data_IF_107965893578
#
_entry.id   IF_107965893578
#
_cell.length_a   1.000
_cell.length_b   1.000
_cell.length_c   1.000
_cell.angle_alpha   90.00
_cell.angle_beta   90.00
_cell.angle_gamma   90.00
#
_symmetry.space_group_name_H-M   'P 1'
#
loop_
_entity.id
_entity.type
_entity.pdbx_description
1 polymer ?
#
# COMPACT_ATOMS: atom_id res chain seq x y z
N UNK A 1 -2.77 41.98 40.98
CA UNK A 1 -2.79 41.24 39.62
C UNK A 1 -3.51 39.44 40.01
N UNK A 2 -3.43 38.85 40.66
CA UNK A 2 -3.27 37.48 40.57
C UNK A 2 -4.99 37.26 40.12
N UNK A 3 -6.06 38.09 40.65
CA UNK A 3 -7.33 38.51 39.86
C UNK A 3 -7.40 38.06 38.73
N UNK A 4 -6.43 39.47 37.61
CA UNK A 4 -6.61 39.21 36.49
C UNK A 4 -6.07 38.01 35.79
N UNK A 5 -5.30 37.07 36.35
CA UNK A 5 -4.33 35.82 35.89
C UNK A 5 -5.78 34.84 36.25
N UNK A 6 -6.11 35.45 37.27
CA UNK A 6 -8.00 33.89 37.17
C UNK A 6 -8.76 34.28 36.40
N UNK A 7 -8.88 35.55 36.08
CA UNK A 7 -10.19 35.78 35.28
C UNK A 7 -9.92 35.59 33.58
N UNK A 8 -8.42 35.42 33.64
CA UNK A 8 -7.99 34.80 32.34
C UNK A 8 -7.66 33.31 31.91
N UNK A 9 -7.49 32.75 33.06
CA UNK A 9 -7.21 31.55 33.35
C UNK A 9 -8.45 30.92 32.70
N UNK A 10 -9.49 31.45 33.60
CA UNK A 10 -10.94 30.80 33.70
C UNK A 10 -11.60 31.44 32.42
N UNK A 11 -11.77 32.07 31.71
CA UNK A 11 -11.98 32.76 30.14
C UNK A 11 -11.32 31.60 29.37
N UNK A 12 -9.49 31.08 29.28
CA UNK A 12 -8.80 30.26 28.32
C UNK A 12 -9.46 29.16 28.64
N UNK A 13 -9.87 28.47 29.69
CA UNK A 13 -10.94 27.14 29.98
C UNK A 13 -12.09 26.98 29.82
N UNK A 14 -12.85 27.89 29.73
CA UNK A 14 -14.39 28.43 29.42
C UNK A 14 -14.19 28.04 27.47
N UNK A 15 -13.32 28.75 27.06
CA UNK A 15 -12.85 28.53 25.44
C UNK A 15 -12.30 27.10 25.09
N UNK A 16 -11.64 26.72 25.88
CA UNK A 16 -11.22 24.87 25.09
C UNK A 16 -12.76 24.09 25.89
N UNK A 17 -13.19 24.40 26.38
CA UNK A 17 -14.74 23.34 26.91
C UNK A 17 -15.14 23.67 25.56
N UNK A 18 -15.45 24.91 25.10
CA UNK A 18 -16.57 25.00 24.11
C UNK A 18 -15.94 24.54 22.72
N UNK A 19 -14.63 24.26 22.72
CA UNK A 19 -14.17 23.57 21.47
C UNK A 19 -14.49 22.27 21.86
N UNK A 20 -14.44 22.11 22.59
CA UNK A 20 -14.21 20.29 22.81
C UNK A 20 -15.94 19.62 22.47
N UNK A 21 -16.58 20.77 23.09
CA UNK A 21 -18.24 20.53 22.72
C UNK A 21 -18.39 20.54 21.37
N UNK A 22 -17.59 21.14 20.37
CA UNK A 22 -17.94 21.37 19.23
C UNK A 22 -18.62 22.26 18.54
N UNK A 23 -18.60 23.72 19.78
CA UNK A 23 -19.25 24.51 19.57
C UNK A 23 -18.49 25.57 18.22
N UNK A 24 -17.25 25.23 17.75
CA UNK A 24 -16.49 25.49 16.63
C UNK A 24 -16.84 25.10 15.51
N UNK A 25 -17.77 23.73 15.19
CA UNK A 25 -17.92 23.32 14.15
C UNK A 25 -18.71 23.78 13.71
N UNK A 26 -20.02 24.94 14.08
CA UNK A 26 -21.00 25.43 13.74
C UNK A 26 -20.17 26.63 12.44
N UNK A 27 -18.92 27.13 12.65
CA UNK A 27 -18.01 28.06 11.72
C UNK A 27 -17.28 27.32 10.85
N UNK A 28 -17.23 26.26 10.85
CA UNK A 28 -16.72 25.70 9.31
C UNK A 28 -15.36 25.51 9.47
N UNK A 29 -14.74 25.53 10.40
CA UNK A 29 -13.02 26.17 10.97
C UNK A 29 -12.76 24.97 11.01
N UNK A 30 -12.96 23.74 11.96
CA UNK A 30 -12.59 22.56 11.56
C UNK A 30 -13.92 21.52 11.66
N UNK A 31 -13.38 20.39 10.47
CA UNK A 31 -14.90 19.25 10.57
C UNK A 31 -14.39 18.08 11.73
N UNK A 32 -15.04 18.54 12.95
CA UNK A 32 -15.13 17.09 13.95
C UNK A 32 -15.12 15.93 13.00
N UNK A 33 -14.52 14.87 13.88
CA UNK A 33 -13.94 13.64 13.81
C UNK A 33 -14.83 12.56 14.36
N UNK A 34 -16.27 12.37 13.40
CA UNK A 34 -17.32 11.46 12.86
C UNK A 34 -17.34 11.54 11.62
N UNK A 35 -16.38 10.51 11.51
CA UNK A 35 -15.76 10.15 9.85
C UNK A 35 -17.12 9.74 9.02
N UNK A 36 -17.29 11.16 8.02
CA UNK A 36 -18.71 10.99 7.17
C UNK A 36 -17.83 10.31 5.25
N UNK A 37 -16.31 10.53 5.94
CA UNK A 37 -15.57 10.06 5.16
C UNK A 37 -15.58 8.75 4.67
N UNK A 38 -15.92 8.07 6.14
CA UNK A 38 -15.80 6.46 5.86
C UNK A 38 -17.18 5.88 4.83
N UNK A 39 -18.41 6.39 4.95
CA UNK A 39 -19.65 6.16 4.27
C UNK A 39 -19.02 6.73 2.65
N UNK A 40 -18.41 7.92 2.32
CA UNK A 40 -17.67 8.20 1.00
C UNK A 40 -16.92 7.23 0.14
N UNK A 41 -15.59 6.72 1.09
CA UNK A 41 -15.11 5.53 0.70
C UNK A 41 -15.89 4.29 0.76
N UNK A 42 -16.91 3.95 1.03
CA UNK A 42 -17.52 2.07 0.74
C UNK A 42 -17.69 2.22 -1.05
N UNK A 43 -16.61 1.80 -1.19
CA UNK A 43 -16.82 1.50 -2.40
C UNK A 43 -17.71 0.22 -2.75
N UNK A 44 -18.51 -0.25 -3.40
CA UNK A 44 -20.27 -0.57 -3.98
C UNK A 44 -20.84 -1.20 -3.16
N UNK A 45 -21.40 -0.47 -2.40
CA UNK A 45 -23.25 -0.89 -1.37
C UNK A 45 -23.61 -1.66 -2.43
N UNK A 46 -24.20 -1.10 -3.61
CA UNK A 46 -24.87 -1.62 -4.25
C UNK A 46 -24.80 -3.29 -4.77
N UNK A 47 -23.23 -3.44 -4.61
CA UNK A 47 -23.19 -5.01 -5.46
C UNK A 47 -23.64 -5.75 -3.71
N UNK A 48 -23.75 -5.80 -2.77
CA UNK A 48 -24.26 -6.63 -1.58
C UNK A 48 -25.71 -7.02 -2.01
N UNK A 49 -26.02 -8.38 -2.81
CA UNK A 49 -27.37 -8.68 -2.70
C UNK A 49 -26.98 -10.10 -1.83
N UNK A 50 -28.02 -9.76 -0.29
CA UNK A 50 -28.11 -10.81 -0.22
C UNK A 50 -28.99 -11.61 -0.29
N UNK A 51 -28.55 -12.86 -0.50
CA UNK A 51 -29.00 -14.15 -1.01
C UNK A 51 -30.22 -14.85 -0.08
N UNK A 52 -31.43 -15.04 0.24
CA UNK A 52 -32.26 -15.61 1.16
C UNK A 52 -32.13 -17.18 1.34
N UNK A 53 -31.72 -17.55 2.32
CA UNK A 53 -31.09 -19.03 2.95
C UNK A 53 -32.28 -19.82 1.57
N UNK A 54 -33.17 -19.46 1.08
CA UNK A 54 -34.47 -20.33 0.64
C UNK A 54 -33.43 -20.43 -0.95
N UNK A 55 -33.27 -19.66 -1.71
CA UNK A 55 -32.70 -19.38 -2.53
C UNK A 55 -31.12 -20.21 -2.95
N UNK A 56 -30.60 -20.36 -1.63
CA UNK A 56 -29.34 -21.08 -1.64
C UNK A 56 -29.86 -22.40 -1.47
N UNK A 57 -30.64 -22.89 -1.45
CA UNK A 57 -31.41 -24.09 -0.78
C UNK A 57 -31.98 -24.42 -2.65
N UNK A 58 -32.78 -23.79 -3.32
CA UNK A 58 -32.93 -23.95 -4.14
C UNK A 58 -31.75 -24.20 -5.68
N UNK A 59 -30.64 -23.42 -5.22
CA UNK A 59 -29.81 -23.35 -6.02
C UNK A 59 -28.46 -24.67 -5.92
N UNK A 60 -28.81 -25.08 -4.85
CA UNK A 60 -28.01 -26.56 -4.10
C UNK A 60 -28.79 -27.73 -5.03
N UNK A 61 -30.32 -27.61 -4.89
CA UNK A 61 -31.33 -28.62 -5.54
C UNK A 61 -31.01 -28.84 -7.14
N UNK A 62 -30.90 -27.43 -7.58
CA UNK A 62 -30.58 -27.20 -9.09
C UNK A 62 -29.42 -28.28 -9.18
N UNK A 63 -28.08 -27.47 -8.62
CA UNK A 63 -26.80 -28.53 -8.98
C UNK A 63 -26.97 -29.80 -8.98
N UNK A 64 -27.55 -30.65 -7.86
CA UNK A 64 -27.91 -32.04 -7.98
C UNK A 64 -28.77 -32.47 -9.07
N UNK A 65 -29.47 -31.33 -10.13
CA UNK A 65 -30.36 -32.03 -10.92
C UNK A 65 -29.26 -32.16 -12.16
N UNK A 66 -28.28 -31.34 -12.37
CA UNK A 66 -27.07 -31.19 -13.41
C UNK A 66 -26.13 -32.50 -13.30
N UNK A 67 -25.60 -33.40 -12.18
CA UNK A 67 -25.14 -34.20 -12.52
C UNK A 67 -25.85 -36.01 -13.56
N UNK A 68 -26.91 -35.77 -12.59
CA UNK A 68 -27.59 -36.70 -13.45
C UNK A 68 -27.86 -36.86 -15.32
N UNK A 69 -27.30 -35.82 -15.91
CA UNK A 69 -27.50 -35.67 -17.50
C UNK A 69 -26.21 -35.60 -17.91
N UNK A 70 -25.26 -36.10 -17.44
CA UNK A 70 -23.82 -36.40 -17.90
C UNK A 70 -23.30 -37.52 -18.09
N UNK A 71 -24.32 -38.87 -18.17
CA UNK A 71 -23.60 -39.65 -18.70
C UNK A 71 -24.77 -40.79 -20.25
N UNK A 72 -24.87 -39.58 -20.75
CA UNK A 72 -25.52 -39.84 -22.32
C UNK A 72 -25.39 -38.67 -23.34
N UNK A 73 -24.17 -38.79 -24.30
CA UNK A 73 -23.93 -38.71 -25.21
C UNK A 73 -22.68 -38.78 -25.88
N UNK A 74 -21.90 -39.98 -26.17
CA UNK A 74 -20.70 -39.75 -27.24
C UNK A 74 -21.45 -40.16 -28.67
N UNK A 75 -20.64 -39.18 -29.60
CA UNK A 75 -21.04 -39.29 -30.95
C UNK A 75 -22.01 -38.59 -31.50
N UNK A 76 -22.24 -37.55 -32.09
CA UNK A 76 -22.00 -37.17 -33.73
C UNK A 76 -21.70 -36.03 -34.17
N UNK A 77 -20.81 -35.95 -35.07
CA UNK A 77 -20.21 -35.02 -36.10
C UNK A 77 -20.48 -33.77 -36.10
N UNK A 78 -19.21 -32.82 -36.11
CA UNK A 78 -19.19 -31.62 -37.28
C UNK A 78 -19.97 -31.10 -37.67
N UNK A 79 -20.29 -29.72 -38.13
CA UNK A 79 -20.70 -29.62 -39.55
C UNK A 79 -20.64 -27.62 -38.86
N UNK A 80 -20.02 -26.83 -39.75
CA UNK A 80 -19.78 -25.64 -39.72
C UNK A 80 -20.83 -24.65 -39.42
N UNK A 81 -21.01 -23.72 -38.51
CA UNK A 81 -21.02 -22.46 -39.18
C UNK A 81 -19.72 -21.30 -38.72
N UNK A 82 -18.95 -20.85 -39.05
CA UNK A 82 -18.31 -19.60 -39.88
C UNK A 82 -19.26 -18.78 -39.62
N UNK A 83 -19.60 -17.46 -38.64
CA UNK A 83 -19.89 -16.39 -38.14
C UNK A 83 -18.70 -15.41 -38.23
N UNK A 84 -18.32 -14.78 -39.36
CA UNK A 84 -17.48 -13.41 -39.35
C UNK A 84 -17.06 -13.02 -38.12
N UNK A 85 -15.15 -13.54 -37.99
CA UNK A 85 -15.06 -12.36 -36.76
C UNK A 85 -15.02 -10.73 -36.95
N UNK A 86 -15.92 -10.10 -36.55
CA UNK A 86 -15.51 -9.04 -36.37
C UNK A 86 -14.18 -9.23 -35.11
N UNK A 87 -13.33 -8.74 -35.51
CA UNK A 87 -11.83 -8.45 -35.36
C UNK A 87 -11.76 -8.35 -33.53
N UNK A 88 -11.98 -9.50 -33.18
CA UNK A 88 -11.53 -9.35 -31.48
C UNK A 88 -10.26 -8.12 -31.10
N UNK A 89 -11.00 -7.65 -30.88
CA UNK A 89 -10.26 -6.47 -30.41
C UNK A 89 -9.26 -7.13 -28.53
N UNK A 90 -8.30 -7.02 -29.25
CA UNK A 90 -7.38 -7.41 -28.20
C UNK A 90 -7.61 -6.57 -27.04
N UNK A 91 -8.18 -7.12 -25.33
CA UNK A 91 -8.69 -6.37 -24.40
C UNK A 91 -7.34 -6.91 -23.72
N UNK A 92 -6.44 -5.82 -23.43
CA UNK A 92 -5.56 -6.17 -22.22
C UNK A 92 -5.91 -6.22 -20.69
N UNK A 93 -5.90 -6.71 -20.10
CA UNK A 93 -7.27 -6.75 -18.84
C UNK A 93 -6.34 -5.89 -18.00
N UNK A 94 -5.00 -6.01 -17.84
CA UNK A 94 -4.56 -4.50 -16.81
C UNK A 94 -3.13 -4.47 -17.45
N UNK A 95 -2.80 -3.30 -17.18
CA UNK A 95 -1.37 -2.51 -17.58
C UNK A 95 -0.76 -1.71 -16.45
N UNK A 96 0.54 -1.76 -15.58
CA UNK A 96 0.97 -0.95 -14.76
C UNK A 96 1.86 -0.60 -15.52
N UNK A 97 2.38 1.19 -15.65
CA UNK A 97 3.27 1.34 -15.80
C UNK A 97 3.81 2.96 -14.54
N UNK A 98 4.88 2.06 -14.13
CA UNK A 98 5.65 2.78 -12.62
C UNK A 98 6.63 3.65 -12.93
N UNK A 99 7.45 3.56 -11.41
CA UNK A 99 8.63 4.56 -11.26
C UNK A 99 8.67 6.00 -11.61
N UNK A 100 7.48 6.60 -11.54
CA UNK A 100 7.19 7.86 -11.75
C UNK A 100 7.49 8.31 -10.22
N UNK A 101 7.87 9.67 -10.39
CA UNK A 101 8.43 11.16 -9.26
C UNK A 101 7.10 11.95 -9.37
N UNK A 102 6.78 12.52 -8.30
CA UNK A 102 5.68 12.75 -8.21
C UNK A 102 5.53 14.36 -9.25
N UNK A 103 6.48 14.94 -9.78
CA UNK A 103 6.45 15.45 -11.30
C UNK A 103 6.18 15.32 -11.91
N UNK A 104 7.20 13.69 -12.92
CA UNK A 104 6.59 13.28 -13.66
C UNK A 104 5.27 12.69 -14.05
N UNK A 105 4.56 11.78 -12.41
CA UNK A 105 3.64 11.43 -12.44
C UNK A 105 2.46 12.02 -12.82
N UNK A 106 2.87 13.96 -12.38
CA UNK A 106 1.52 15.00 -12.95
C UNK A 106 1.69 14.92 -14.25
N UNK A 107 2.56 15.05 -14.93
CA UNK A 107 2.80 15.11 -16.55
C UNK A 107 2.77 13.72 -17.44
N UNK A 108 2.27 12.86 -16.95
CA UNK A 108 1.68 11.42 -17.29
C UNK A 108 0.70 11.50 -17.84
N UNK A 109 -0.10 11.86 -16.15
CA UNK A 109 -1.38 11.86 -15.98
C UNK A 109 -2.11 13.14 -17.26
N UNK A 110 -1.67 14.34 -17.09
CA UNK A 110 -2.32 15.30 -18.19
C UNK A 110 -1.76 15.01 -19.93
N UNK A 111 -1.03 13.98 -19.91
CA UNK A 111 -0.67 13.47 -21.27
C UNK A 111 -1.52 12.24 -21.72
N UNK A 112 -1.67 11.81 -20.67
CA UNK A 112 -2.49 10.56 -21.17
C UNK A 112 -4.18 10.91 -20.92
N UNK A 113 -4.40 12.33 -20.19
CA UNK A 113 -5.63 12.78 -20.29
C UNK A 113 -6.02 13.55 -21.54
N UNK A 114 -5.15 13.69 -22.58
CA UNK A 114 -4.97 14.62 -24.11
C UNK A 114 -5.54 14.01 -25.02
N UNK A 115 -4.17 13.12 -25.06
CA UNK A 115 -4.04 11.96 -26.20
C UNK A 115 -5.11 10.77 -26.23
N UNK A 116 -5.66 10.15 -24.58
CA UNK A 116 -6.05 8.79 -24.60
C UNK A 116 -7.04 9.42 -23.56
N UNK A 117 -8.40 10.26 -23.64
CA UNK A 117 -9.35 10.89 -22.94
C UNK A 117 -10.39 9.67 -22.19
N UNK A 118 -10.53 8.58 -22.75
CA UNK A 118 -10.88 7.58 -22.59
C UNK A 118 -10.29 6.55 -22.00
N UNK A 119 -9.07 6.76 -21.29
CA UNK A 119 -8.31 5.69 -20.64
C UNK A 119 -8.41 6.36 -19.09
N UNK A 120 -8.83 5.64 -18.16
CA UNK A 120 -8.75 5.92 -17.12
C UNK A 120 -8.06 5.35 -16.11
N UNK A 121 -6.84 5.74 -15.92
CA UNK A 121 -5.70 5.27 -14.86
C UNK A 121 -5.92 5.68 -13.44
N UNK A 122 -5.81 4.19 -12.93
CA UNK A 122 -5.82 4.37 -11.51
C UNK A 122 -4.71 4.72 -10.65
N UNK A 123 -4.73 5.54 -9.99
CA UNK A 123 -3.05 6.17 -9.43
C UNK A 123 -3.04 5.26 -8.12
N UNK A 124 -1.58 4.67 -8.12
CA UNK A 124 -1.41 3.85 -7.46
C UNK A 124 0.36 4.22 -6.65
N UNK A 125 0.31 4.31 -4.86
CA UNK A 125 1.59 4.25 -4.76
C UNK A 125 2.10 3.37 -4.14
N UNK A 126 3.38 3.44 -4.97
CA UNK A 126 4.19 2.15 -4.54
C UNK A 126 5.24 2.91 -3.21
N UNK A 127 4.94 1.87 -2.49
CA UNK A 127 6.10 1.92 -1.52
C UNK A 127 7.43 1.12 -1.82
N UNK A 128 8.47 1.46 -2.29
CA UNK A 128 9.69 0.40 -2.45
C UNK A 128 10.29 0.51 -0.95
N UNK A 129 11.27 -0.96 -0.82
CA UNK A 129 12.21 -0.61 0.28
C UNK A 129 13.04 -0.27 -0.06
N UNK A 130 13.67 0.85 0.52
CA UNK A 130 15.14 1.80 0.05
C UNK A 130 15.56 1.21 1.41
N UNK A 131 15.90 0.37 1.71
CA UNK A 131 16.92 0.04 3.07
C UNK A 131 16.49 -0.68 4.19
N UNK A 132 17.22 -1.81 4.31
CA UNK A 132 17.96 -2.62 5.12
C UNK A 132 18.10 -2.35 6.59
N UNK A 133 17.80 -2.52 7.69
CA UNK A 133 18.59 -1.83 9.26
C UNK A 133 19.00 -3.37 9.77
N UNK A 134 19.77 -3.40 10.05
CA UNK A 134 20.63 -4.44 11.44
C UNK A 134 20.62 -3.57 12.48
N UNK A 135 19.47 -4.45 13.66
CA UNK A 135 19.28 -4.09 14.74
C UNK A 135 19.33 -4.76 16.00
N UNK A 136 19.77 -4.75 17.27
CA UNK A 136 18.93 -5.44 18.37
C UNK A 136 17.95 -4.42 18.66
N UNK A 137 16.68 -5.13 19.31
CA UNK A 137 15.61 -4.69 19.74
C UNK A 137 15.61 -3.79 20.90
N UNK A 138 14.46 -2.67 21.44
CA UNK A 138 14.42 -1.73 23.03
C UNK A 138 14.93 -2.76 24.35
N UNK A 139 15.75 -2.31 24.73
CA UNK A 139 16.48 -2.55 26.15
C UNK A 139 15.86 -2.00 27.52
N UNK A 140 14.65 -1.30 26.82
CA UNK A 140 13.93 -0.65 28.11
C UNK A 140 14.37 0.91 28.43
N UNK A 141 15.08 0.91 28.58
CA UNK A 141 15.61 2.01 29.07
C UNK A 141 17.14 2.53 28.09
N UNK A 142 17.43 4.09 28.56
CA UNK A 142 18.85 4.68 27.87
C UNK A 142 20.18 3.61 28.85
N UNK A 143 19.91 3.49 30.05
CA UNK A 143 20.94 3.25 30.77
C UNK A 143 21.21 1.58 30.32
N UNK A 144 20.30 0.53 30.08
CA UNK A 144 20.47 -0.74 29.82
C UNK A 144 20.88 -0.64 28.34
N UNK A 145 20.82 0.11 27.23
CA UNK A 145 21.27 0.17 26.04
C UNK A 145 22.77 0.75 25.85
N UNK A 146 23.07 1.70 26.92
CA UNK A 146 24.45 2.12 26.83
C UNK A 146 25.23 1.10 27.54
N UNK A 147 24.89 0.43 28.40
CA UNK A 147 25.46 -0.68 29.29
C UNK A 147 25.81 -2.29 27.97
N UNK A 148 24.80 -2.18 26.97
CA UNK A 148 25.10 -2.99 25.95
C UNK A 148 25.77 -2.40 25.42
N UNK A 149 25.53 -1.20 24.73
CA UNK A 149 26.88 -0.79 24.03
C UNK A 149 28.53 -0.55 24.23
N UNK A 150 28.39 -0.53 26.01
CA UNK A 150 29.74 -1.21 26.48
C UNK A 150 30.32 -2.11 26.07
N UNK A 151 29.40 -3.28 26.32
CA UNK A 151 29.74 -5.03 26.25
C UNK A 151 29.80 -4.75 24.37
N UNK A 152 29.04 -4.03 23.88
CA UNK A 152 29.72 -4.23 22.11
C UNK A 152 30.83 -3.64 21.79
N UNK A 153 31.92 -2.68 22.41
CA UNK A 153 32.96 -2.35 22.33
C UNK A 153 33.99 -3.00 23.06
N UNK A 154 33.26 -4.17 24.10
CA UNK A 154 34.36 -4.86 24.69
C UNK A 154 34.24 -6.05 23.68
N UNK A 155 33.32 -6.28 22.88
CA UNK A 155 33.83 -7.43 21.43
C UNK A 155 34.57 -7.07 20.42
N UNK A 156 34.72 -5.64 20.10
CA UNK A 156 35.44 -5.27 19.22
C UNK A 156 34.09 -4.43 17.99
N UNK A 157 32.85 -4.23 18.33
CA UNK A 157 32.22 -4.13 17.42
C UNK A 157 32.23 -2.71 17.89
N UNK A 158 32.48 -1.86 17.51
CA UNK A 158 32.61 -0.19 17.49
C UNK A 158 31.68 0.30 16.55
N UNK A 159 31.07 -0.08 15.38
CA UNK A 159 29.89 0.58 14.53
C UNK A 159 28.67 0.15 14.66
N UNK A 160 28.11 0.86 16.40
CA UNK A 160 26.94 0.92 16.05
C UNK A 160 26.20 2.37 16.46
N UNK A 161 24.74 2.08 17.17
CA UNK A 161 24.62 3.55 17.44
C UNK A 161 23.37 3.01 18.17
N UNK A 162 22.64 3.96 19.37
CA UNK A 162 21.73 3.52 20.25
C UNK A 162 20.38 4.43 19.31
N UNK A 163 19.57 4.19 19.35
CA UNK A 163 18.09 4.58 18.83
C UNK A 163 17.44 5.51 19.77
N UNK A 164 17.72 6.97 19.76
CA UNK A 164 16.50 7.75 20.41
C UNK A 164 14.81 7.98 20.34
N UNK A 165 14.63 8.29 18.61
CA UNK A 165 13.94 8.75 18.65
C UNK A 165 13.12 7.92 17.87
N UNK A 166 12.81 6.71 18.08
CA UNK A 166 12.02 5.92 16.73
C UNK A 166 11.26 4.51 17.90
N UNK A 167 10.09 5.21 18.05
CA UNK A 167 9.32 3.95 19.11
C UNK A 167 9.04 3.22 17.75
N UNK A 168 8.66 1.80 17.84
CA UNK A 168 8.44 1.35 19.19
C UNK A 168 10.24 0.82 19.31
N UNK A 169 11.21 0.91 18.78
CA UNK A 169 12.85 0.56 18.44
C UNK A 169 13.73 1.50 19.39
N UNK A 170 12.86 2.54 20.17
CA UNK A 170 13.53 3.55 21.21
C UNK A 170 14.44 2.67 22.35
N UNK A 171 15.92 2.72 22.12
CA UNK A 171 16.53 2.49 23.73
C UNK A 171 17.01 1.04 22.68
N UNK A 172 16.85 0.34 21.45
CA UNK A 172 17.55 -0.57 20.16
C UNK A 172 18.83 -0.39 20.60
N UNK A 173 19.58 -1.23 19.76
CA UNK A 173 20.72 -0.30 19.20
C UNK A 173 21.05 -0.82 17.69
N UNK A 174 21.34 -0.42 16.74
CA UNK A 174 21.57 0.01 15.13
C UNK A 174 22.62 -0.51 15.08
N UNK A 175 22.62 -1.60 14.31
CA UNK A 175 24.35 -2.05 13.78
C UNK A 175 24.82 -1.85 12.15
N UNK A 176 23.73 -1.33 11.59
CA UNK A 176 24.14 -0.97 9.94
C UNK A 176 22.69 -0.68 9.26
N UNK A 177 22.61 0.19 8.68
CA UNK A 177 22.01 -0.06 7.16
C UNK A 177 22.21 -0.12 5.77
N UNK A 178 21.98 -1.17 5.48
CA UNK A 178 22.01 -1.52 3.89
C UNK A 178 21.36 -1.49 2.97
N UNK A 179 21.62 -1.12 1.36
CA UNK A 179 21.07 -1.42 0.32
C UNK A 179 20.21 -1.88 0.04
N UNK A 180 20.49 -3.52 0.39
CA UNK A 180 20.02 -4.97 -0.43
C UNK A 180 19.88 -5.80 0.68
N UNK A 181 19.18 -6.97 1.07
CA UNK A 181 18.66 -7.53 1.72
C UNK A 181 20.13 -8.46 2.41
N UNK A 182 20.56 -8.90 1.12
CA UNK A 182 21.88 -9.85 1.23
C UNK A 182 23.42 -9.49 1.61
N UNK A 183 22.81 -7.84 1.91
CA UNK A 183 24.44 -7.09 2.47
C UNK A 183 23.96 -6.89 4.16
N UNK A 184 22.70 -7.12 4.58
CA UNK A 184 22.12 -7.10 6.31
C UNK A 184 22.40 -8.13 6.49
N UNK A 185 21.95 -9.43 6.27
CA UNK A 185 22.37 -11.09 6.07
C UNK A 185 23.41 -11.36 6.45
N UNK A 186 24.35 -10.76 5.87
CA UNK A 186 26.00 -11.15 5.89
C UNK A 186 26.55 -10.20 6.67
N UNK A 187 26.07 -8.72 7.23
CA UNK A 187 26.35 -8.41 8.04
C UNK A 187 26.03 -9.23 9.43
N UNK A 188 24.85 -9.44 9.53
CA UNK A 188 24.15 -10.72 10.82
C UNK A 188 25.33 -11.72 10.68
N UNK A 189 25.33 -12.34 9.78
CA UNK A 189 26.84 -13.24 10.11
C UNK A 189 27.58 -13.03 10.49
N UNK A 190 28.55 -12.01 10.01
CA UNK A 190 29.56 -11.03 10.87
C UNK A 190 29.19 -11.22 12.36
N UNK A 191 28.36 -10.28 12.34
CA UNK A 191 27.90 -10.13 14.29
C UNK A 191 28.15 -11.12 14.79
N UNK A 192 26.90 -12.25 14.28
CA UNK A 192 27.17 -14.00 14.97
C UNK A 192 28.49 -14.43 15.07
N UNK A 193 29.62 -14.76 14.47
CA UNK A 193 31.03 -14.72 14.47
C UNK A 193 31.23 -14.00 15.48
N UNK A 194 31.17 -12.97 15.88
CA UNK A 194 31.48 -11.92 16.81
C UNK A 194 31.07 -12.47 18.08
N UNK A 195 30.18 -13.39 17.91
CA UNK A 195 29.23 -13.65 19.56
C UNK A 195 27.99 -12.65 19.86
N UNK A 196 27.62 -12.13 18.56
CA UNK A 196 26.69 -11.07 18.96
C UNK A 196 25.30 -11.96 18.69
N UNK A 197 24.42 -11.91 19.82
CA UNK A 197 23.11 -12.63 19.11
C UNK A 197 22.23 -12.06 19.28
N UNK A 198 20.88 -12.44 18.93
CA UNK A 198 19.76 -11.35 18.95
C UNK A 198 19.08 -10.30 18.22
N UNK A 199 20.15 -10.20 17.26
CA UNK A 199 19.68 -9.10 16.31
C UNK A 199 18.47 -9.29 15.35
N UNK A 200 17.88 -8.40 14.83
CA UNK A 200 16.76 -8.45 13.62
C UNK A 200 17.26 -7.81 12.50
N UNK A 201 16.52 -8.09 11.78
CA UNK A 201 16.80 -7.14 10.33
C UNK A 201 15.24 -6.72 9.57
N UNK A 202 15.33 -5.16 9.34
CA UNK A 202 13.58 -4.77 9.37
C UNK A 202 14.26 -3.94 7.94
N UNK A 203 12.95 -4.36 7.02
CA UNK A 203 13.02 -3.53 5.65
C UNK A 203 12.64 -2.28 6.40
N UNK A 204 12.92 -0.87 5.69
CA UNK A 204 12.73 0.07 5.98
C UNK A 204 11.89 0.14 4.56
N UNK A 205 11.17 0.74 4.33
CA UNK A 205 10.37 1.78 3.23
C UNK A 205 10.82 3.10 3.30
N UNK A 206 11.10 3.09 2.04
CA UNK A 206 11.69 4.10 1.32
C UNK A 206 10.70 5.35 1.27
N UNK A 207 11.47 6.74 2.10
CA UNK A 207 10.94 8.00 2.33
C UNK A 207 10.23 8.65 1.14
N UNK A 208 11.14 8.22 -0.34
CA UNK A 208 10.47 8.86 -1.81
C UNK A 208 9.37 7.51 -1.60
N UNK A 209 8.37 7.78 -1.90
CA UNK A 209 7.68 6.94 -2.56
C UNK A 209 7.83 6.98 -4.07
N UNK A 210 7.40 5.50 -4.71
CA UNK A 210 6.96 6.14 -6.09
C UNK A 210 5.52 5.96 -6.91
N UNK A 211 5.26 6.65 -7.55
CA UNK A 211 3.64 6.25 -8.04
C UNK A 211 4.19 5.43 -9.43
N UNK A 212 2.68 4.69 -9.48
CA UNK A 212 1.97 3.75 -10.45
C UNK A 212 0.87 4.50 -11.10
N UNK A 213 0.79 3.69 -12.55
CA UNK A 213 -0.80 4.14 -13.03
C UNK A 213 -1.00 3.00 -13.53
N UNK A 214 -2.15 2.31 -12.64
CA UNK A 214 -2.82 1.36 -13.09
C UNK A 214 -3.84 1.21 -14.29
N UNK A 215 -3.75 0.77 -15.64
CA UNK A 215 -4.60 1.07 -16.61
C UNK A 215 -5.92 -0.55 -16.74
N UNK A 216 -7.11 -0.56 -16.45
CA UNK A 216 -7.87 -1.17 -16.77
C UNK A 216 -8.50 -1.08 -18.04
N UNK A 217 -8.71 -2.85 -18.59
CA UNK A 217 -9.33 -2.82 -20.19
C UNK A 217 -8.93 -1.51 -21.41
N UNK A 218 -7.59 -2.15 -21.40
CA UNK A 218 -7.47 -1.28 -22.64
C UNK A 218 -7.14 -2.06 -24.10
N UNK A 219 -8.10 -1.53 -25.28
CA UNK A 219 -8.85 -1.45 -26.20
C UNK A 219 -6.92 -1.68 -27.39
N UNK A 220 -6.82 -2.23 -28.33
CA UNK A 220 -5.47 -2.21 -29.17
C UNK A 220 -5.55 -0.37 -29.76
N UNK A 221 -6.60 0.37 -30.01
CA UNK A 221 -6.58 1.74 -30.32
C UNK A 221 -6.10 2.37 -29.10
N UNK A 222 -6.62 2.01 -27.70
CA UNK A 222 -5.89 2.79 -26.92
C UNK A 222 -4.94 2.27 -26.01
N UNK A 223 -4.04 0.82 -26.28
CA UNK A 223 -2.64 0.45 -25.91
C UNK A 223 -1.97 1.47 -26.74
N UNK A 224 -1.82 1.34 -28.18
CA UNK A 224 -1.26 2.03 -29.11
C UNK A 224 -1.37 3.48 -28.85
N UNK A 225 -2.15 4.19 -27.87
CA UNK A 225 -2.04 5.73 -27.46
C UNK A 225 -1.05 6.13 -26.52
N UNK A 226 -1.75 4.86 -25.37
CA UNK A 226 -0.68 4.86 -23.99
C UNK A 226 0.68 4.57 -24.41
N UNK A 227 1.16 3.43 -25.07
CA UNK A 227 2.72 3.30 -25.43
C UNK A 227 3.44 4.67 -26.18
N UNK A 228 2.68 5.62 -27.16
CA UNK A 228 3.10 6.86 -27.08
C UNK A 228 3.20 7.58 -26.16
N UNK A 229 2.57 7.72 -25.46
CA UNK A 229 2.72 8.57 -24.13
C UNK A 229 3.80 8.27 -23.42
N UNK A 230 3.54 6.56 -22.93
CA UNK A 230 4.67 5.89 -22.03
C UNK A 230 6.20 6.40 -22.74
N UNK A 231 6.42 6.06 -23.65
CA UNK A 231 7.59 6.29 -24.42
C UNK A 231 8.07 7.90 -24.15
N UNK A 232 7.68 8.42 -24.19
CA UNK A 232 8.25 9.93 -23.60
C UNK A 232 8.94 10.30 -22.54
N UNK A 233 8.39 8.84 -21.65
CA UNK A 233 8.91 8.86 -19.70
C UNK A 233 10.21 8.05 -19.86
N UNK A 234 11.73 8.85 -20.11
CA UNK A 234 12.53 7.42 -19.76
C UNK A 234 12.25 6.91 -17.98
N UNK A 235 13.45 5.60 -18.65
CA UNK A 235 13.61 5.08 -17.31
C UNK A 235 12.09 4.22 -16.38
N UNK A 236 10.67 4.03 -16.91
CA UNK A 236 9.41 3.59 -16.58
C UNK A 236 9.86 2.07 -16.68
N UNK A 237 8.96 1.19 -15.75
CA UNK A 237 8.90 0.41 -15.98
C UNK A 237 7.08 -0.54 -16.39
N UNK A 238 6.71 -0.97 -17.32
CA UNK A 238 5.65 -1.21 -17.63
C UNK A 238 5.51 -2.71 -17.20
N UNK A 239 4.56 -3.15 -17.15
CA UNK A 239 4.56 -4.84 -16.69
C UNK A 239 2.91 -4.90 -16.89
N UNK A 240 2.49 -6.50 -17.09
CA UNK A 240 1.13 -6.08 -16.66
C UNK A 240 1.00 -6.24 -15.54
N UNK A 241 -0.45 -5.70 -14.58
CA UNK A 241 -0.49 -5.75 -13.19
C UNK A 241 -0.72 -6.75 -12.13
N UNK A 242 0.74 -6.64 -11.01
CA UNK A 242 0.21 -7.75 -10.26
C UNK A 242 -1.00 -8.04 -9.80
N UNK A 243 -1.61 -9.31 -9.73
CA UNK A 243 -2.44 -9.48 -8.96
C UNK A 243 -2.81 -9.21 -7.19
N UNK A 244 -3.38 -8.09 -6.94
CA UNK A 244 -3.55 -7.85 -5.36
C UNK A 244 -3.05 -9.27 -4.24
N UNK A 245 -1.84 -9.25 -3.96
CA UNK A 245 -1.15 -9.74 -2.79
C UNK A 245 -2.66 -9.93 -1.99
N UNK A 246 -2.81 -11.47 -1.56
CA UNK A 246 -3.70 -12.01 -0.81
C UNK A 246 -3.20 -11.35 0.85
N UNK A 247 -4.39 -11.04 1.39
CA UNK A 247 -4.00 -10.40 2.75
C UNK A 247 -3.70 -11.53 3.76
#
# INVERSE_FOLDING_TARGET
MLKIFFWLLLLFNIGLFAMQQGYLDKTGLKHSGREPARLLNQIQTDKIKLIPATELAQQALAAKANEDRASNTNSASSAATSTSSVAAASVYSCTEIGNFTAAEARRFASQLAELAPSIKPTRREVQEIGSYRVYLPSFGSQDNANKKGEELLGMGINDFFVIQDAPPLRYGISLGTFKTDEASRTQVAHLEEKGLTGMRVEARKSTFGKIAFQLRTLTTQNHTQFEKVAASFANKEIRDCEAPAPD
#
